data_IF_878758437113
#
_entry.id   IF_878758437113
#
_cell.length_a   1.000
_cell.length_b   1.000
_cell.length_c   1.000
_cell.angle_alpha   90.00
_cell.angle_beta   90.00
_cell.angle_gamma   90.00
#
_symmetry.space_group_name_H-M   'P 1'
#
loop_
_entity.id
_entity.type
_entity.pdbx_description
1 polymer ?
#
# COMPACT_ATOMS: atom_id res chain seq x y z
N UNK A 1 -2.66 17.49 17.33
CA UNK A 1 -2.59 16.14 16.99
C UNK A 1 -1.35 16.04 16.18
N UNK A 2 -0.67 15.02 16.47
CA UNK A 2 0.79 14.55 15.78
C UNK A 2 0.82 14.25 14.72
N UNK A 3 0.90 14.44 13.59
CA UNK A 3 1.07 13.78 12.33
C UNK A 3 2.31 13.27 11.88
N UNK A 4 2.97 11.78 11.13
CA UNK A 4 4.03 11.68 10.39
C UNK A 4 3.70 11.33 9.12
N UNK A 5 3.95 12.33 8.40
CA UNK A 5 4.42 11.66 6.67
C UNK A 5 5.14 11.07 6.04
N UNK A 6 4.71 9.64 5.79
CA UNK A 6 6.03 9.05 5.54
C UNK A 6 6.09 8.63 3.77
N UNK A 7 6.82 9.56 2.68
CA UNK A 7 6.75 9.04 1.89
C UNK A 7 7.84 9.40 1.08
N UNK A 8 8.12 8.76 -0.14
CA UNK A 8 9.35 8.80 -0.34
C UNK A 8 9.78 10.19 -1.75
N UNK A 9 8.30 10.33 -2.23
CA UNK A 9 8.33 11.68 -3.06
C UNK A 9 8.16 12.98 -2.49
N UNK A 10 9.52 13.58 -2.67
CA UNK A 10 9.50 15.24 -1.80
C UNK A 10 8.08 15.94 -2.29
N UNK A 11 7.88 16.20 -3.51
CA UNK A 11 6.72 16.89 -4.03
C UNK A 11 5.31 16.59 -3.34
N UNK A 12 4.78 15.29 -2.85
CA UNK A 12 3.72 14.54 -2.13
C UNK A 12 3.79 14.69 -0.71
N UNK A 13 5.20 15.11 -0.22
CA UNK A 13 5.49 15.05 0.94
C UNK A 13 4.73 16.89 1.59
N UNK A 14 5.76 17.75 0.51
CA UNK A 14 5.41 19.12 0.01
C UNK A 14 3.79 19.87 0.45
N UNK A 15 2.93 19.10 -0.57
CA UNK A 15 1.57 18.70 -0.97
C UNK A 15 1.04 18.79 0.46
N UNK A 16 1.14 17.98 1.04
CA UNK A 16 0.48 17.19 2.14
C UNK A 16 0.55 17.89 3.30
N UNK A 17 1.91 18.76 3.65
CA UNK A 17 2.15 19.21 4.74
C UNK A 17 1.52 20.53 4.36
N UNK A 18 1.43 21.16 3.42
CA UNK A 18 1.12 22.54 3.24
C UNK A 18 -0.60 22.30 3.29
N UNK A 19 -1.67 20.85 3.15
CA UNK A 19 -2.22 21.43 2.84
C UNK A 19 -3.12 21.19 4.48
N UNK A 20 -2.27 19.36 5.21
CA UNK A 20 -2.47 20.03 6.75
C UNK A 20 -2.28 21.09 7.33
N UNK A 21 -1.16 21.58 6.97
CA UNK A 21 -0.73 23.21 7.91
C UNK A 21 -1.69 23.75 7.97
N UNK A 22 -2.57 24.31 6.63
CA UNK A 22 -3.80 24.91 6.42
C UNK A 22 -4.93 24.54 8.41
N UNK A 23 -4.70 23.55 8.71
CA UNK A 23 -5.80 23.33 10.10
C UNK A 23 -4.92 23.29 11.11
N UNK A 24 -5.58 24.15 11.83
CA UNK A 24 -5.59 24.82 13.13
C UNK A 24 -5.18 23.04 14.19
N UNK A 25 -4.09 22.93 14.66
CA UNK A 25 -3.66 22.32 16.13
C UNK A 25 -3.01 20.61 15.20
N UNK A 26 -2.49 20.78 14.26
CA UNK A 26 -1.71 19.80 13.37
C UNK A 26 -0.49 20.24 13.31
N UNK A 27 0.27 18.91 13.81
CA UNK A 27 1.68 18.97 14.31
C UNK A 27 2.43 17.88 12.80
N UNK A 28 2.73 18.54 12.27
CA UNK A 28 3.36 17.39 10.64
C UNK A 28 5.05 17.40 10.84
N UNK A 29 4.82 16.01 10.86
CA UNK A 29 6.67 15.60 10.87
C UNK A 29 6.70 14.82 9.57
N UNK A 30 8.05 15.08 8.66
CA UNK A 30 8.24 14.06 7.75
C UNK A 30 9.12 13.27 7.84
N UNK A 31 8.99 12.52 6.48
CA UNK A 31 10.13 10.96 6.96
C UNK A 31 9.71 10.70 5.41
N UNK A 32 11.23 10.47 4.48
CA UNK A 32 11.22 9.97 3.30
C UNK A 32 11.67 8.49 3.09
N UNK A 33 11.89 7.96 4.30
CA UNK A 33 11.90 6.40 4.04
C UNK A 33 11.11 5.40 5.39
N UNK A 34 11.55 4.27 5.36
CA UNK A 34 10.63 3.71 6.46
C UNK A 34 11.57 3.60 7.72
N UNK A 35 12.92 3.36 7.65
CA UNK A 35 13.94 3.74 8.91
C UNK A 35 14.05 5.10 9.20
N UNK A 36 13.74 5.96 9.17
CA UNK A 36 13.33 7.31 9.09
C UNK A 36 11.94 7.64 10.14
N UNK A 37 11.22 6.85 9.09
CA UNK A 37 9.56 6.80 10.13
C UNK A 37 9.77 5.78 10.98
N UNK A 38 10.30 5.24 11.85
CA UNK A 38 10.76 4.33 12.69
C UNK A 38 11.56 4.72 13.89
N UNK A 39 12.97 5.56 13.26
CA UNK A 39 13.23 6.68 14.02
C UNK A 39 12.30 7.74 14.86
N UNK A 40 11.52 8.45 13.84
CA UNK A 40 10.89 9.19 14.01
C UNK A 40 9.34 9.28 14.96
N UNK A 41 8.99 7.83 14.71
CA UNK A 41 7.91 6.84 16.14
C UNK A 41 8.20 7.24 17.25
N UNK A 42 9.55 6.91 17.39
CA UNK A 42 9.85 7.30 19.02
C UNK A 42 10.07 8.97 19.86
N UNK A 43 10.57 9.60 18.77
CA UNK A 43 11.47 11.14 19.00
C UNK A 43 9.83 12.04 18.53
N UNK A 44 9.08 12.16 17.60
CA UNK A 44 7.79 12.71 17.83
C UNK A 44 6.66 12.59 18.66
N UNK A 45 6.92 11.10 18.26
CA UNK A 45 5.32 9.81 18.98
C UNK A 45 3.89 10.76 18.62
N UNK A 46 4.01 10.32 16.88
CA UNK A 46 2.79 10.77 15.92
C UNK A 46 1.85 9.81 16.52
N UNK A 47 0.22 10.53 16.63
CA UNK A 47 -0.52 9.81 16.69
C UNK A 47 -1.14 9.36 15.72
N UNK A 48 -1.19 9.81 14.71
CA UNK A 48 -1.60 9.57 13.17
C UNK A 48 -0.30 9.25 11.93
N UNK A 49 -0.26 8.22 11.35
CA UNK A 49 0.83 8.17 10.35
C UNK A 49 0.24 8.58 8.79
N UNK A 50 0.32 9.13 8.17
CA UNK A 50 -0.11 9.00 6.50
C UNK A 50 0.96 8.34 6.14
N UNK A 51 1.16 6.80 5.55
CA UNK A 51 1.75 5.97 5.32
C UNK A 51 1.59 6.27 3.51
N UNK A 52 2.70 5.98 2.54
CA UNK A 52 2.69 5.30 1.76
C UNK A 52 3.39 3.92 1.46
N UNK A 53 2.23 2.66 0.63
CA UNK A 53 2.79 1.74 0.46
C UNK A 53 3.97 1.41 -0.42
N UNK A 54 4.65 2.49 -1.75
CA UNK A 54 5.43 2.73 -2.36
C UNK A 54 6.54 2.47 -2.23
N UNK A 55 7.11 2.80 -0.84
CA UNK A 55 8.40 2.87 -0.64
C UNK A 55 9.70 1.86 -0.74
N UNK A 56 10.92 2.18 -1.24
CA UNK A 56 11.57 1.42 -2.16
C UNK A 56 12.93 0.77 -1.07
N UNK A 57 12.40 0.68 0.14
CA UNK A 57 13.11 -0.15 0.72
C UNK A 57 12.62 -1.41 1.51
N UNK A 58 11.59 -0.76 3.44
CA UNK A 58 10.58 -1.69 3.61
C UNK A 58 9.42 -1.49 2.92
N UNK A 59 8.83 -2.83 2.44
CA UNK A 59 7.86 -2.55 1.35
C UNK A 59 6.77 -2.03 2.84
N UNK A 60 6.08 -1.27 2.07
CA UNK A 60 5.13 -0.08 3.00
C UNK A 60 4.20 -0.87 3.63
N UNK A 61 3.41 -2.11 3.67
CA UNK A 61 2.85 -2.90 4.45
C UNK A 61 3.47 -3.83 5.77
N UNK A 62 4.72 -3.96 5.02
CA UNK A 62 6.17 -4.63 6.20
C UNK A 62 6.30 -3.32 7.34
N UNK A 63 6.22 -2.47 6.81
CA UNK A 63 6.87 -0.96 8.11
C UNK A 63 5.18 -0.73 8.64
N UNK A 64 3.74 -0.79 8.06
CA UNK A 64 2.75 -0.58 8.55
C UNK A 64 2.70 -1.64 9.51
N UNK A 65 3.12 -2.78 9.45
CA UNK A 65 3.13 -4.06 10.51
C UNK A 65 4.36 -3.88 11.88
N UNK A 66 5.23 -3.18 11.20
CA UNK A 66 5.77 -2.95 12.27
C UNK A 66 5.86 -1.46 13.10
N UNK A 67 5.25 -0.52 12.97
CA UNK A 67 4.92 0.48 13.63
C UNK A 67 3.98 -0.16 14.42
N UNK A 68 2.93 -0.56 14.18
CA UNK A 68 1.30 -0.65 15.02
C UNK A 68 2.37 -1.93 16.17
N UNK A 69 3.15 -2.61 15.73
CA UNK A 69 4.00 -4.10 16.70
C UNK A 69 4.59 -2.55 17.33
N UNK A 70 5.56 -1.57 17.35
CA UNK A 70 6.07 -1.02 18.24
C UNK A 70 5.13 0.04 19.07
N UNK A 71 4.31 0.90 18.40
CA UNK A 71 3.09 1.33 19.22
C UNK A 71 1.45 0.69 18.75
N UNK A 72 0.79 -0.13 19.08
CA UNK A 72 -0.51 -0.29 19.34
C UNK A 72 -1.79 0.33 18.53
N UNK A 73 -1.51 1.26 19.62
CA UNK A 73 -2.43 2.34 19.39
C UNK A 73 -2.76 3.61 18.34
N UNK A 74 -1.33 3.36 17.51
CA UNK A 74 -0.89 4.55 16.07
C UNK A 74 -2.12 3.68 15.86
N UNK A 75 -2.54 4.86 14.89
CA UNK A 75 -3.43 5.59 13.64
C UNK A 75 -2.74 5.29 12.50
N UNK A 76 -2.99 4.47 11.57
CA UNK A 76 -2.19 4.62 10.11
C UNK A 76 -3.61 4.16 9.00
N UNK A 77 -3.27 6.06 8.39
CA UNK A 77 -4.01 6.22 7.17
C UNK A 77 -3.13 5.91 6.27
N UNK A 78 -3.56 4.92 5.10
CA UNK A 78 -2.39 4.40 3.94
C UNK A 78 -2.82 5.52 2.78
N UNK A 79 -2.32 5.85 2.26
CA UNK A 79 -2.01 7.13 0.89
C UNK A 79 -1.25 6.64 -0.13
N UNK A 80 -1.92 5.99 -1.16
CA UNK A 80 -0.80 5.01 -1.87
C UNK A 80 -1.58 5.30 -3.96
N UNK A 81 -0.80 5.40 -4.70
CA UNK A 81 -0.89 5.61 -6.22
C UNK A 81 -1.67 4.26 -6.56
N UNK A 82 -1.47 3.27 -5.63
CA UNK A 82 -2.63 2.34 -6.13
C UNK A 82 -4.14 2.15 -5.28
N UNK A 83 -5.06 2.42 -6.29
CA UNK A 83 -6.61 2.75 -5.89
C UNK A 83 -7.01 0.99 -5.70
N UNK A 84 -6.39 0.08 -6.01
CA UNK A 84 -7.12 -1.70 -6.29
C UNK A 84 -7.29 -2.09 -4.54
N UNK A 85 -8.43 -2.31 -4.87
CA UNK A 85 -8.71 -2.97 -3.76
C UNK A 85 -8.01 -4.30 -3.06
N UNK A 86 -7.41 -4.68 -3.71
CA UNK A 86 -6.33 -5.59 -3.11
C UNK A 86 -5.46 -5.17 -2.12
N UNK A 87 -4.50 -4.05 -2.59
CA UNK A 87 -3.72 -3.05 -1.87
C UNK A 87 -4.65 -2.57 -0.42
N UNK A 88 -5.82 -2.15 0.04
CA UNK A 88 -6.70 -1.71 0.42
C UNK A 88 -6.96 -2.80 1.58
N UNK A 89 -7.32 -4.05 1.10
CA UNK A 89 -7.45 -5.05 1.87
C UNK A 89 -6.61 -5.42 2.97
N UNK A 90 -5.14 -5.63 1.92
CA UNK A 90 -4.20 -6.21 2.94
C UNK A 90 -3.93 -5.23 3.82
N UNK A 91 -3.66 -4.01 3.71
CA UNK A 91 -3.84 -3.01 4.63
C UNK A 91 -4.56 -3.17 5.96
N UNK A 92 -5.92 -3.16 5.38
CA UNK A 92 -6.52 -2.91 6.12
C UNK A 92 -6.61 -4.41 7.18
N UNK A 93 -6.19 -5.15 6.87
CA UNK A 93 -6.08 -6.81 7.28
C UNK A 93 -4.55 -6.41 7.95
N UNK A 94 -3.90 -5.71 7.75
CA UNK A 94 -2.69 -5.33 8.35
C UNK A 94 -2.92 -4.46 9.74
N UNK A 95 -4.09 -3.67 9.89
CA UNK A 95 -4.56 -3.03 10.65
C UNK A 95 -4.64 -1.62 10.87
N UNK A 96 -4.58 -1.28 9.52
CA UNK A 96 -4.70 0.37 9.10
C UNK A 96 -5.70 0.53 9.48
N UNK A 97 -6.44 2.12 9.54
CA UNK A 97 -7.10 3.10 9.62
C UNK A 97 -8.00 3.13 8.97
N UNK A 98 -7.01 3.48 8.05
CA UNK A 98 -7.85 4.07 6.29
C UNK A 98 -7.03 4.23 5.36
N UNK A 99 -7.46 4.78 4.36
CA UNK A 99 -7.38 3.60 3.19
C UNK A 99 -7.41 4.84 2.29
N UNK A 100 -6.72 5.77 1.74
CA UNK A 100 -6.75 6.63 0.67
C UNK A 100 -5.75 6.25 -0.92
N UNK A 101 -6.57 6.46 -1.68
CA UNK A 101 -5.58 6.92 -3.06
C UNK A 101 -4.54 8.06 -3.15
N UNK A 102 -3.86 8.00 -3.79
CA UNK A 102 -2.98 9.27 -4.21
C UNK A 102 -3.61 10.29 -5.32
N UNK A 103 -4.79 9.53 -5.29
CA UNK A 103 -5.55 10.71 -6.55
C UNK A 103 -7.24 11.48 -5.75
N UNK A 104 -7.10 11.12 -4.63
CA UNK A 104 -8.40 11.38 -3.30
C UNK A 104 -8.04 13.26 -3.68
N UNK A 105 -9.31 13.47 -3.70
CA UNK A 105 -9.23 14.90 -3.19
C UNK A 105 -8.57 15.87 -1.84
N UNK A 106 -8.17 16.62 -2.21
CA UNK A 106 -7.80 17.35 -0.98
C UNK A 106 -8.57 17.28 0.19
N UNK A 107 -9.68 17.29 0.08
CA UNK A 107 -11.19 17.44 0.95
C UNK A 107 -11.02 16.08 1.63
N UNK A 108 -10.70 14.62 1.27
CA UNK A 108 -10.97 13.16 1.10
C UNK A 108 -9.74 13.29 2.49
N UNK A 109 -8.47 13.56 1.88
CA UNK A 109 -7.01 13.59 2.99
C UNK A 109 -7.86 14.49 4.14
N UNK A 110 -8.13 15.52 4.13
CA UNK A 110 -8.97 15.88 5.62
C UNK A 110 -9.94 15.52 6.18
N UNK A 111 -10.82 14.74 5.28
CA UNK A 111 -11.64 14.24 6.28
C UNK A 111 -11.47 12.99 6.70
N UNK A 112 -10.57 12.43 6.41
CA UNK A 112 -9.70 11.18 6.98
C UNK A 112 -9.08 10.92 7.99
N UNK A 113 -8.23 12.36 7.47
CA UNK A 113 -7.10 12.44 9.07
C UNK A 113 -8.11 12.84 9.90
N UNK A 114 -9.03 13.59 10.10
CA UNK A 114 -10.05 14.02 11.24
C UNK A 114 -10.75 13.16 11.55
N UNK A 115 -11.34 11.86 10.88
CA UNK A 115 -12.18 10.99 11.41
C UNK A 115 -11.10 9.87 12.09
N UNK A 116 -10.56 9.50 11.31
CA UNK A 116 -9.45 8.90 12.45
C UNK A 116 -8.83 9.06 13.28
N UNK A 117 -8.12 10.70 13.56
CA UNK A 117 -8.25 10.80 14.72
C UNK A 117 -8.75 11.13 15.76
N UNK A 118 -10.53 10.89 15.33
CA UNK A 118 -11.63 11.22 15.85
C UNK A 118 -11.81 9.14 16.54
N UNK A 119 -10.89 8.13 16.32
CA UNK A 119 -10.79 6.97 16.26
C UNK A 119 -11.85 5.92 15.56
N UNK A 120 -12.49 7.19 14.45
CA UNK A 120 -13.24 5.93 13.42
C UNK A 120 -12.23 5.53 12.32
N UNK A 121 -12.72 5.12 11.54
CA UNK A 121 -12.20 4.51 9.92
C UNK A 121 -12.49 5.08 8.93
N UNK A 122 -11.79 5.33 7.96
CA UNK A 122 -12.26 6.30 6.46
C UNK A 122 -11.46 4.55 5.47
N UNK A 123 -11.87 5.13 4.48
CA UNK A 123 -11.82 4.82 2.99
C UNK A 123 -12.81 4.98 2.17
N UNK A 124 -11.96 5.78 1.03
CA UNK A 124 -11.87 6.36 -0.50
C UNK A 124 -13.36 5.58 -1.09
N UNK A 125 -14.05 6.26 -1.60
CA UNK A 125 -15.70 5.61 -1.72
C UNK A 125 -15.88 4.20 -2.51
N UNK A 126 -14.73 4.70 -3.81
CA UNK A 126 -14.47 3.94 -4.98
C UNK A 126 -13.75 2.71 -4.26
N UNK A 127 -13.07 2.85 -3.27
CA UNK A 127 -12.37 1.66 -3.02
C UNK A 127 -13.43 0.50 -2.07
N UNK A 128 -14.14 1.60 -1.05
CA UNK A 128 -14.84 0.76 -0.23
C UNK A 128 -15.55 -0.09 -1.01
N UNK A 129 -16.68 0.75 -2.21
CA UNK A 129 -17.22 -0.33 -2.89
C UNK A 129 -17.20 -1.46 -3.69
N UNK A 130 -15.39 -1.41 -4.15
CA UNK A 130 -15.21 -2.67 -4.75
C UNK A 130 -14.27 -3.54 -3.66
N UNK A 131 -14.18 -2.93 -2.37
CA UNK A 131 -13.74 -4.40 -1.30
C UNK A 131 -15.22 -4.69 -0.74
N UNK A 132 -16.17 -4.03 -0.96
CA UNK A 132 -17.60 -4.40 -0.30
C UNK A 132 -18.34 -5.87 -1.64
N UNK A 133 -17.98 -5.03 -2.90
CA UNK A 133 -18.48 -6.00 -3.89
C UNK A 133 -17.65 -7.43 -3.79
N UNK A 134 -16.24 -7.52 -3.62
CA UNK A 134 -15.09 -8.18 -3.35
C UNK A 134 -15.58 -9.40 -2.14
N UNK A 135 -16.11 -8.81 -1.16
CA UNK A 135 -16.35 -9.59 0.34
C UNK A 135 -17.80 -10.33 -0.07
N UNK A 136 -18.11 -10.09 -0.72
CA UNK A 136 -19.69 -10.73 -1.34
C UNK A 136 -19.04 -12.00 -2.23
N UNK A 137 -18.10 -12.24 -2.98
CA UNK A 137 -17.17 -13.10 -3.68
C UNK A 137 -16.15 -13.75 -2.32
N UNK A 138 -16.55 -14.90 -2.16
CA UNK A 138 -16.02 -15.72 -0.71
C UNK A 138 -14.60 -16.01 -1.11
N UNK A 139 -14.03 -15.49 -2.16
CA UNK A 139 -12.28 -16.42 -2.81
C UNK A 139 -11.57 -15.46 -2.12
N UNK A 140 -10.53 -15.42 -1.79
CA UNK A 140 -9.22 -14.87 -1.37
C UNK A 140 -8.63 -14.62 -2.68
N UNK A 141 -8.31 -13.47 -3.22
CA UNK A 141 -7.50 -13.83 -4.54
C UNK A 141 -6.59 -14.38 -4.75
N UNK A 142 -5.26 -14.40 -4.02
CA UNK A 142 -4.27 -15.04 -3.75
C UNK A 142 -4.19 -16.24 -3.58
N UNK A 143 -5.29 -16.99 -3.08
CA UNK A 143 -5.73 -18.58 -3.17
C UNK A 143 -6.14 -19.27 -4.69
N UNK A 144 -6.60 -18.33 -5.56
CA UNK A 144 -6.78 -18.46 -6.48
C UNK A 144 -5.46 -18.78 -7.54
N UNK A 145 -4.51 -18.30 -6.98
CA UNK A 145 -2.64 -18.75 -7.89
C UNK A 145 -2.49 -19.44 -8.14
N UNK A 146 -2.08 -20.35 -8.91
CA UNK A 146 -1.39 -21.27 -9.33
C UNK A 146 -0.35 -21.08 -8.89
N UNK A 147 0.09 -22.35 -8.70
CA UNK A 147 1.52 -22.88 -8.52
C UNK A 147 2.78 -22.11 -9.91
N UNK A 148 2.32 -22.11 -10.79
CA UNK A 148 2.96 -21.50 -11.97
C UNK A 148 2.66 -19.97 -12.19
N UNK A 149 1.72 -19.78 -11.44
CA UNK A 149 1.44 -18.19 -10.98
C UNK A 149 2.14 -17.87 -10.05
N UNK A 150 2.23 -18.17 -9.11
CA UNK A 150 3.33 -18.11 -8.00
C UNK A 150 4.70 -17.84 -8.24
N UNK A 151 5.33 -18.66 -9.02
CA UNK A 151 6.20 -18.92 -9.66
C UNK A 151 7.01 -17.74 -10.83
N UNK A 152 6.02 -17.46 -11.29
CA UNK A 152 6.41 -16.17 -12.29
C UNK A 152 6.09 -15.13 -11.60
N UNK A 153 5.72 -14.70 -10.17
CA UNK A 153 5.29 -13.59 -9.30
C UNK A 153 6.75 -13.76 -8.71
N UNK A 154 6.81 -14.78 -7.90
CA UNK A 154 8.00 -14.92 -7.41
C UNK A 154 9.25 -14.44 -8.62
N UNK A 155 9.75 -15.09 -9.78
CA UNK A 155 10.77 -14.01 -10.90
C UNK A 155 10.60 -12.65 -11.06
N UNK A 156 9.56 -12.38 -11.01
CA UNK A 156 9.26 -11.37 -11.57
C UNK A 156 9.31 -10.09 -10.28
N UNK A 157 9.13 -10.67 -9.00
CA UNK A 157 9.66 -10.15 -6.97
C UNK A 157 11.38 -9.95 -7.65
N UNK A 158 12.24 -10.90 -8.10
CA UNK A 158 13.48 -10.74 -8.35
C UNK A 158 13.56 -10.13 -9.08
N UNK A 159 13.07 -9.31 -9.73
CA UNK A 159 13.66 -8.50 -10.98
C UNK A 159 13.52 -8.65 -12.13
N UNK A 160 13.20 -10.11 -12.63
CA UNK A 160 13.48 -10.34 -13.82
C UNK A 160 12.45 -9.95 -15.22
N UNK A 161 12.92 -9.83 -16.36
CA UNK A 161 12.14 -9.29 -17.21
C UNK A 161 11.39 -10.69 -17.53
N UNK A 162 10.46 -10.51 -18.34
CA UNK A 162 9.56 -11.27 -18.65
C UNK A 162 10.21 -12.27 -19.92
N UNK A 163 11.10 -12.18 -20.58
CA UNK A 163 12.07 -12.37 -21.45
C UNK A 163 13.22 -13.85 -20.91
N UNK A 164 13.82 -13.47 -19.68
CA UNK A 164 14.34 -13.90 -18.67
C UNK A 164 13.36 -15.07 -18.14
N UNK A 165 12.34 -14.52 -17.40
CA UNK A 165 11.48 -15.36 -16.91
C UNK A 165 11.35 -16.84 -17.59
N UNK A 166 11.07 -16.01 -19.18
CA UNK A 166 10.40 -17.52 -20.13
C UNK A 166 11.65 -18.33 -20.23
N UNK A 167 12.90 -17.70 -20.32
CA UNK A 167 14.37 -18.94 -20.58
C UNK A 167 14.31 -19.45 -19.12
N UNK A 168 13.99 -19.19 -17.97
CA UNK A 168 14.11 -20.07 -16.66
C UNK A 168 13.27 -20.86 -16.89
N UNK A 169 11.74 -20.83 -16.92
CA UNK A 169 10.86 -21.71 -17.26
C UNK A 169 10.89 -22.60 -18.55
N UNK A 170 11.43 -22.78 -19.11
CA UNK A 170 11.75 -22.65 -20.52
C UNK A 170 10.20 -22.84 -21.31
N UNK A 171 9.56 -21.60 -21.23
CA UNK A 171 8.42 -21.52 -21.99
C UNK A 171 8.64 -20.72 -22.97
N UNK A 172 7.42 -20.06 -24.02
CA UNK A 172 7.43 -18.71 -24.87
C UNK A 172 7.16 -17.39 -24.14
N UNK A 173 7.70 -16.09 -24.79
CA UNK A 173 7.23 -15.10 -23.99
C UNK A 173 5.90 -15.12 -23.80
N UNK A 174 5.39 -15.48 -25.02
CA UNK A 174 4.20 -14.92 -25.11
C UNK A 174 3.06 -15.97 -23.74
N UNK A 175 3.67 -16.90 -23.27
CA UNK A 175 2.87 -17.77 -22.37
C UNK A 175 3.18 -17.17 -21.01
N UNK A 176 4.22 -16.63 -20.81
CA UNK A 176 4.74 -15.64 -19.44
C UNK A 176 3.78 -14.71 -19.51
N UNK A 177 3.54 -13.66 -20.59
CA UNK A 177 2.75 -12.73 -20.92
C UNK A 177 1.04 -12.80 -20.67
N UNK A 178 0.63 -13.60 -21.06
CA UNK A 178 -0.35 -14.53 -21.13
C UNK A 178 -0.63 -14.50 -19.54
N UNK A 179 -0.41 -15.40 -18.88
CA UNK A 179 -0.06 -15.81 -17.61
C UNK A 179 0.23 -14.58 -16.75
N UNK A 180 1.04 -13.32 -16.87
CA UNK A 180 1.06 -12.09 -16.19
C UNK A 180 -0.34 -11.40 -16.22
N UNK A 181 -1.24 -11.86 -17.52
CA UNK A 181 -2.45 -10.89 -17.54
C UNK A 181 -3.28 -11.62 -16.91
N UNK A 182 -3.24 -12.87 -16.65
CA UNK A 182 -4.03 -13.61 -16.18
C UNK A 182 -4.02 -13.23 -14.65
N UNK A 183 -2.81 -13.05 -14.22
CA UNK A 183 -2.45 -12.79 -12.27
C UNK A 183 -3.17 -11.70 -11.90
N UNK A 184 -2.45 -10.73 -13.06
CA UNK A 184 -3.31 -9.53 -12.95
C UNK A 184 -4.75 -9.19 -12.70
N UNK A 185 -5.88 -10.39 -13.84
CA UNK A 185 -6.71 -10.42 -13.54
C UNK A 185 -7.81 -11.03 -12.26
N UNK A 186 -6.53 -11.83 -11.62
CA UNK A 186 -6.94 -12.28 -10.43
C UNK A 186 -7.22 -11.79 -9.66
N UNK A 187 -6.08 -11.07 -9.36
CA UNK A 187 -5.58 -10.03 -8.28
C UNK A 187 -6.42 -9.03 -8.34
N UNK A 188 -7.04 -8.63 -9.28
CA UNK A 188 -7.29 -7.36 -9.63
C UNK A 188 -6.59 -6.21 -9.84
N UNK A 189 -4.78 -6.13 -10.09
CA UNK A 189 -4.26 -5.12 -10.90
C UNK A 189 -4.34 -4.70 -12.38
N UNK A 190 -3.44 -3.57 -12.41
CA UNK A 190 -3.40 -3.56 -14.27
C UNK A 190 -1.84 -3.47 -14.15
N UNK A 191 -0.76 -3.22 -13.82
CA UNK A 191 0.87 -3.27 -14.45
C UNK A 191 1.35 -4.26 -13.65
N UNK A 192 2.13 -4.24 -14.41
CA UNK A 192 3.27 -5.43 -14.47
C UNK A 192 4.27 -5.18 -13.10
N UNK A 193 4.21 -3.98 -12.51
CA UNK A 193 4.81 -3.14 -11.43
C UNK A 193 3.98 -3.46 -10.23
N UNK A 194 2.78 -3.66 -10.09
CA UNK A 194 1.84 -4.19 -9.15
C UNK A 194 1.87 -5.56 -8.87
N UNK A 195 2.80 -6.55 -10.10
CA UNK A 195 2.91 -7.80 -9.56
C UNK A 195 4.72 -7.90 -8.61
N UNK A 196 5.33 -7.10 -9.50
CA UNK A 196 6.38 -7.55 -9.12
C UNK A 196 6.41 -6.86 -7.38
N UNK A 197 5.53 -5.56 -6.77
CA UNK A 197 5.63 -5.09 -5.59
C UNK A 197 4.68 -5.98 -4.55
N UNK A 198 3.71 -6.78 -5.47
CA UNK A 198 3.10 -8.01 -4.49
C UNK A 198 3.75 -9.09 -4.48
N UNK A 199 4.97 -9.71 -5.16
CA UNK A 199 5.62 -10.50 -4.80
C UNK A 199 6.08 -10.14 -3.47
N UNK A 200 7.01 -9.39 -3.32
CA UNK A 200 7.54 -8.72 -1.98
C UNK A 200 6.60 -8.86 -1.40
N UNK A 201 5.29 -8.12 -1.39
CA UNK A 201 4.67 -8.29 -0.24
C UNK A 201 3.90 -9.43 0.32
N UNK A 202 3.74 -10.17 -0.53
CA UNK A 202 3.34 -11.45 -0.60
C UNK A 202 4.64 -12.54 0.28
N UNK A 203 5.80 -11.70 0.52
CA UNK A 203 7.43 -13.11 0.70
C UNK A 203 7.29 -13.94 -0.09
N UNK A 204 7.30 -13.67 -1.22
CA UNK A 204 7.90 -14.57 -2.47
C UNK A 204 9.28 -14.35 -2.52
N UNK A 205 9.87 -13.28 -2.10
CA UNK A 205 11.33 -13.04 -2.62
C UNK A 205 11.70 -12.89 -1.24
#
# INVERSE_FOLDING_TARGET
MKLLLVDDHAVIRAGLRRLLGGFHGIEVSEAGTGREALAMLRSAQPEIVVLDLGLPELGGLELLRRLLLEQPSLKIIVFSMHAEAFHAARALRAGAAGYLSKRAAPEEVIEAVRRVGEGGRYIEREIAQELALRAATTDDPVEQLTGRDLEILRLLGEGQSLAEIATVLAVSYKTVANTCTQIKAKLGVTRTSDLMRMAIELGLT
#
